data_IF_271428435489
#
_entry.id   IF_271428435489
#
_cell.length_a   1.000
_cell.length_b   1.000
_cell.length_c   1.000
_cell.angle_alpha   90.00
_cell.angle_beta   90.00
_cell.angle_gamma   90.00
#
_symmetry.space_group_name_H-M   'P 1'
#
loop_
_entity.id
_entity.type
_entity.pdbx_description
1 polymer ?
#
# COMPACT_ATOMS: atom_id res chain seq x y z
N UNK A 1 22.76 -7.47 5.68
CA UNK A 1 21.91 -6.79 6.39
C UNK A 1 21.13 -8.02 6.65
N UNK A 2 20.80 -7.72 8.57
CA UNK A 2 20.35 -8.94 8.71
C UNK A 2 18.44 -8.72 9.36
N UNK A 3 18.08 -9.23 8.37
CA UNK A 3 16.46 -9.04 8.43
C UNK A 3 16.13 -10.07 9.31
N UNK A 4 14.96 -9.56 10.29
CA UNK A 4 13.96 -10.53 11.57
C UNK A 4 13.17 -10.73 11.00
N UNK A 5 12.48 -11.73 10.76
CA UNK A 5 11.12 -12.12 10.77
C UNK A 5 10.49 -12.28 12.17
N UNK A 6 9.49 -11.70 12.61
CA UNK A 6 8.60 -12.14 13.75
C UNK A 6 7.00 -12.21 13.12
N UNK A 7 6.47 -13.54 13.80
CA UNK A 7 5.15 -13.23 13.14
C UNK A 7 4.35 -13.51 14.49
N UNK A 8 3.36 -12.76 14.76
CA UNK A 8 2.11 -12.21 15.46
C UNK A 8 1.35 -13.46 15.10
N UNK A 9 0.95 -14.56 16.04
CA UNK A 9 -0.01 -15.20 16.79
C UNK A 9 -0.96 -14.78 17.54
N UNK A 10 -2.48 -14.46 17.50
CA UNK A 10 -3.32 -14.21 18.23
C UNK A 10 -4.19 -15.53 18.36
N UNK A 11 -3.83 -15.82 20.42
CA UNK A 11 -4.65 -17.11 20.01
C UNK A 11 -5.98 -17.36 20.07
N UNK A 12 -6.65 -16.17 20.87
CA UNK A 12 -8.32 -15.94 20.77
C UNK A 12 -9.06 -15.73 19.55
N UNK A 13 -8.03 -14.97 18.38
CA UNK A 13 -9.08 -14.75 17.38
C UNK A 13 -8.19 -15.14 15.89
N UNK A 14 -7.91 -16.49 16.13
CA UNK A 14 -7.46 -16.91 14.91
C UNK A 14 -8.57 -17.01 13.67
N UNK A 15 -9.48 -17.36 13.91
CA UNK A 15 -10.75 -17.19 13.13
C UNK A 15 -10.50 -15.75 12.16
N UNK A 16 -10.28 -14.59 12.71
CA UNK A 16 -9.95 -13.46 11.81
C UNK A 16 -9.14 -13.62 11.09
N UNK A 17 -8.22 -14.31 11.22
CA UNK A 17 -6.93 -14.03 10.23
C UNK A 17 -6.93 -15.29 9.42
N UNK A 18 -7.88 -16.40 9.49
CA UNK A 18 -7.49 -17.54 8.84
C UNK A 18 -8.83 -17.40 7.61
N UNK A 19 -8.76 -16.71 6.66
CA UNK A 19 -9.82 -16.22 5.60
C UNK A 19 -8.97 -16.33 4.47
N UNK A 20 -10.02 -16.86 3.63
CA UNK A 20 -9.41 -17.18 2.44
C UNK A 20 -9.11 -15.93 1.51
N UNK A 21 -9.82 -14.37 1.72
CA UNK A 21 -9.91 -13.77 1.30
C UNK A 21 -9.31 -12.55 2.27
N UNK A 22 -8.18 -12.10 1.39
CA UNK A 22 -7.26 -10.84 2.35
C UNK A 22 -8.37 -9.65 2.84
N UNK A 23 -9.26 -9.30 2.43
CA UNK A 23 -10.28 -8.22 2.95
C UNK A 23 -12.02 -9.04 2.93
N UNK A 24 -12.48 -8.78 4.08
CA UNK A 24 -13.97 -9.43 4.02
C UNK A 24 -15.04 -8.31 5.55
N UNK A 25 -16.01 -8.27 5.81
CA UNK A 25 -16.98 -7.44 6.06
C UNK A 25 -15.81 -7.46 7.64
N UNK A 26 -15.07 -8.42 8.12
CA UNK A 26 -14.58 -8.21 9.30
C UNK A 26 -13.38 -7.51 9.50
N UNK A 27 -13.23 -6.64 8.33
CA UNK A 27 -11.63 -5.85 8.23
C UNK A 27 -11.40 -5.08 9.27
N UNK A 28 -12.14 -4.55 9.78
CA UNK A 28 -12.19 -2.99 10.52
C UNK A 28 -11.88 -4.14 12.40
N UNK A 29 -12.39 -5.03 12.28
CA UNK A 29 -11.97 -5.96 13.83
C UNK A 29 -10.85 -6.21 14.07
N UNK A 30 -10.64 -7.37 12.77
CA UNK A 30 -9.01 -7.43 12.62
C UNK A 30 -8.41 -7.12 12.36
N UNK A 31 -8.26 -6.08 11.53
CA UNK A 31 -7.23 -4.94 11.42
C UNK A 31 -6.71 -3.68 13.29
N UNK A 32 -8.04 -3.57 13.87
CA UNK A 32 -8.00 -2.50 15.15
C UNK A 32 -7.23 -3.94 15.66
N UNK A 33 -7.62 -5.54 15.99
CA UNK A 33 -6.75 -5.85 16.56
C UNK A 33 -5.07 -6.58 16.44
N UNK A 34 -5.10 -6.40 15.08
CA UNK A 34 -3.48 -6.36 14.72
C UNK A 34 -2.76 -5.14 15.10
N UNK A 35 -3.32 -3.72 14.81
CA UNK A 35 -2.90 -2.54 15.76
C UNK A 35 -2.55 -2.59 16.77
N UNK A 36 -3.78 -3.40 17.93
CA UNK A 36 -3.10 -3.66 19.24
C UNK A 36 -2.04 -4.47 19.65
N UNK A 37 -1.85 -5.51 18.51
CA UNK A 37 -0.96 -7.08 18.48
C UNK A 37 0.31 -5.94 18.32
N UNK A 38 0.35 -5.57 17.02
CA UNK A 38 2.10 -4.97 16.96
C UNK A 38 2.12 -3.95 18.40
N UNK A 39 1.51 -3.05 18.62
CA UNK A 39 1.63 -1.96 19.92
C UNK A 39 2.06 -2.81 20.86
N UNK A 40 1.37 -3.90 21.55
CA UNK A 40 1.87 -4.90 22.71
C UNK A 40 3.15 -5.07 22.19
N UNK A 41 3.38 -6.03 20.85
CA UNK A 41 4.40 -6.47 20.61
C UNK A 41 5.43 -5.78 20.75
N UNK A 42 5.62 -4.30 19.89
CA UNK A 42 6.50 -2.88 20.02
C UNK A 42 6.86 -2.22 21.40
N UNK A 43 6.29 -2.67 22.29
CA UNK A 43 6.31 -2.52 23.59
C UNK A 43 7.25 -3.40 24.68
N UNK A 44 6.97 -5.04 24.02
CA UNK A 44 7.79 -6.09 24.71
C UNK A 44 9.01 -6.12 24.44
N UNK A 45 9.58 -5.69 23.28
CA UNK A 45 10.64 -6.00 22.48
C UNK A 45 11.77 -4.45 23.23
N UNK A 46 12.81 -4.76 22.82
CA UNK A 46 14.14 -3.41 23.08
C UNK A 46 13.36 -2.09 22.41
N UNK A 47 13.61 -1.10 23.21
CA UNK A 47 13.11 0.41 22.34
C UNK A 47 13.79 0.62 21.27
N UNK A 48 13.20 0.44 19.78
CA UNK A 48 13.50 0.71 18.87
C UNK A 48 13.10 2.32 18.41
N UNK A 49 14.38 2.50 17.20
CA UNK A 49 14.30 4.17 17.24
C UNK A 49 13.19 4.44 15.47
N UNK A 50 12.74 3.79 15.09
CA UNK A 50 11.89 4.09 14.13
C UNK A 50 10.38 2.81 14.18
N UNK A 51 9.30 3.14 14.22
CA UNK A 51 8.49 2.13 13.50
C UNK A 51 7.97 2.74 11.88
N UNK A 52 8.14 1.52 11.01
CA UNK A 52 7.47 2.44 9.96
C UNK A 52 6.58 1.32 9.34
N UNK A 53 5.46 1.54 8.75
CA UNK A 53 3.85 0.92 8.60
C UNK A 53 3.78 0.92 7.32
N UNK A 54 2.16 0.54 6.99
CA UNK A 54 1.97 0.63 5.85
C UNK A 54 0.62 0.43 5.72
N UNK A 55 0.04 1.51 4.60
CA UNK A 55 -1.76 1.83 4.64
C UNK A 55 -2.39 1.79 6.07
N UNK A 56 -3.83 1.52 5.59
CA UNK A 56 -5.04 1.89 6.81
C UNK A 56 -5.06 0.52 7.55
N UNK A 57 -4.33 -0.84 7.24
CA UNK A 57 -5.01 -1.40 7.78
C UNK A 57 -3.88 -1.32 9.74
N UNK A 58 -2.86 -0.72 9.33
CA UNK A 58 -2.09 -0.37 10.93
C UNK A 58 -2.29 1.06 11.38
N UNK A 59 -3.50 1.97 10.90
CA UNK A 59 -3.51 3.01 10.86
C UNK A 59 -4.26 3.49 12.38
N UNK A 60 -4.19 2.71 13.18
CA UNK A 60 -4.48 2.85 14.71
C UNK A 60 -3.10 2.65 15.45
N UNK A 61 -1.76 2.38 14.66
CA UNK A 61 -0.77 1.87 15.73
C UNK A 61 -0.04 3.01 16.02
N UNK A 62 -0.32 4.19 15.02
CA UNK A 62 0.75 5.75 15.73
C UNK A 62 -0.11 5.50 16.93
N UNK A 63 -0.95 5.77 17.13
CA UNK A 63 -2.20 6.35 17.99
C UNK A 63 -1.70 5.46 19.37
N UNK A 64 -1.67 4.65 19.52
CA UNK A 64 -1.40 3.50 20.35
C UNK A 64 -0.11 3.34 21.03
N UNK A 65 0.95 3.55 20.15
CA UNK A 65 2.20 3.80 20.26
C UNK A 65 2.27 5.39 20.76
N UNK A 66 1.42 6.14 20.83
CA UNK A 66 1.57 7.61 21.36
C UNK A 66 1.13 8.16 22.80
N UNK A 67 0.03 7.08 22.99
CA UNK A 67 -0.56 7.20 23.90
C UNK A 67 0.52 7.55 25.29
N UNK A 68 -0.37 8.40 26.59
CA UNK A 68 0.49 9.08 27.28
C UNK A 68 1.13 7.66 28.18
N UNK A 69 0.45 6.75 28.52
CA UNK A 69 0.71 5.65 29.30
C UNK A 69 1.65 4.42 28.70
N UNK A 70 2.34 5.18 27.04
CA UNK A 70 3.48 4.48 26.32
C UNK A 70 4.75 4.46 27.36
N UNK A 71 5.44 2.94 27.24
CA UNK A 71 6.86 3.28 27.75
C UNK A 71 8.08 4.25 27.03
N UNK A 72 7.51 4.32 25.58
CA UNK A 72 8.56 5.05 25.03
C UNK A 72 7.64 5.31 23.76
N UNK A 73 8.44 6.30 23.24
CA UNK A 73 7.67 7.14 21.84
C UNK A 73 8.79 6.90 20.45
N UNK A 74 8.59 6.04 19.95
CA UNK A 74 9.35 5.52 18.93
C UNK A 74 9.07 7.13 17.47
N UNK A 75 9.91 6.95 16.39
CA UNK A 75 9.74 7.87 15.55
C UNK A 75 8.53 6.96 14.50
N UNK A 76 7.76 7.30 13.75
CA UNK A 76 7.13 6.97 13.23
C UNK A 76 6.68 7.69 11.86
N UNK A 77 7.36 6.17 10.68
CA UNK A 77 6.75 6.23 9.17
C UNK A 77 5.90 5.56 8.61
N UNK A 78 4.93 6.79 7.89
CA UNK A 78 4.01 5.87 7.16
C UNK A 78 3.87 5.96 5.87
N UNK A 79 3.47 4.76 5.38
CA UNK A 79 3.72 5.08 3.97
C UNK A 79 2.07 4.45 3.68
N UNK A 80 1.43 5.61 2.28
CA UNK A 80 0.20 4.89 1.81
C UNK A 80 0.39 4.52 0.55
N UNK A 81 0.44 3.44 -0.19
CA UNK A 81 0.29 3.34 -1.56
C UNK A 81 -1.19 3.29 -2.17
N UNK A 82 -1.88 3.67 -1.86
CA UNK A 82 -3.20 4.03 -2.50
C UNK A 82 -4.29 4.73 -1.23
N UNK A 83 -5.00 6.06 -1.43
CA UNK A 83 -6.01 6.57 -0.45
C UNK A 83 -6.92 6.70 -1.11
N UNK A 84 -7.60 5.10 -1.80
CA UNK A 84 -8.60 5.06 -1.79
C UNK A 84 -9.45 4.32 -1.22
N UNK A 85 -7.96 3.35 -0.25
CA UNK A 85 -8.41 2.42 1.04
C UNK A 85 -8.36 2.97 2.14
N UNK A 86 -9.49 3.67 3.17
CA UNK A 86 -9.13 4.36 4.35
C UNK A 86 -9.28 3.56 5.37
N UNK A 87 -10.24 2.47 5.84
CA UNK A 87 -10.08 2.14 6.65
C UNK A 87 -11.65 2.91 7.46
N UNK A 88 -12.84 2.99 6.79
CA UNK A 88 -13.84 3.38 7.18
C UNK A 88 -14.52 1.97 8.64
N UNK A 89 -14.77 2.55 10.08
CA UNK A 89 -15.21 2.09 10.51
C UNK A 89 -16.35 2.37 11.60
N UNK A 90 -16.78 1.42 12.02
CA UNK A 90 -17.88 2.05 13.30
C UNK A 90 -17.62 2.57 14.48
N UNK A 91 -17.49 3.93 14.74
CA UNK A 91 -17.12 4.54 15.87
C UNK A 91 -16.94 4.04 16.87
N UNK A 92 -18.59 3.26 17.08
CA UNK A 92 -19.38 2.14 18.61
C UNK A 92 -18.17 1.19 18.56
N UNK A 93 -17.50 0.46 17.47
CA UNK A 93 -16.43 -0.78 17.30
C UNK A 93 -15.44 -0.44 18.25
N UNK A 94 -15.03 0.97 17.35
CA UNK A 94 -13.53 0.97 17.66
C UNK A 94 -13.26 0.91 19.54
N UNK A 95 -14.35 2.24 19.87
CA UNK A 95 -14.51 2.72 21.71
C UNK A 95 -14.97 0.84 21.88
N UNK A 96 -15.64 -0.18 21.16
CA UNK A 96 -15.59 -1.63 21.89
C UNK A 96 -14.23 -2.29 21.75
N UNK A 97 -13.15 -1.80 21.32
CA UNK A 97 -11.89 -2.18 21.07
C UNK A 97 -11.07 -1.92 22.01
N UNK A 98 -11.75 -0.64 23.43
CA UNK A 98 -10.16 -0.12 23.96
C UNK A 98 -9.59 0.24 22.82
N UNK A 99 -10.54 0.93 21.94
CA UNK A 99 -9.49 2.59 21.50
C UNK A 99 -10.80 3.55 21.82
N UNK A 100 -10.35 4.07 22.97
CA UNK A 100 -11.07 5.08 24.09
C UNK A 100 -10.93 6.23 23.31
N UNK A 101 -11.78 7.55 23.78
CA UNK A 101 -12.23 8.84 22.95
C UNK A 101 -10.78 9.70 23.37
N UNK A 102 -9.77 9.28 23.95
CA UNK A 102 -8.35 9.77 23.58
C UNK A 102 -7.90 9.70 22.34
N UNK A 103 -7.98 8.43 22.14
CA UNK A 103 -7.42 8.05 20.33
C UNK A 103 -8.32 8.50 19.70
N UNK A 104 -9.44 8.78 19.29
CA UNK A 104 -10.71 9.25 18.96
C UNK A 104 -10.20 10.79 18.79
N UNK A 105 -10.57 11.10 19.65
CA UNK A 105 -10.74 13.10 19.69
C UNK A 105 -9.61 13.18 19.49
N UNK A 106 -8.21 12.95 20.38
CA UNK A 106 -7.19 13.50 19.96
C UNK A 106 -6.02 13.20 18.52
N UNK A 107 -6.34 12.39 17.82
CA UNK A 107 -5.97 11.68 16.40
C UNK A 107 -6.59 11.64 15.53
N UNK A 108 -8.09 12.54 15.71
CA UNK A 108 -9.05 13.46 14.55
C UNK A 108 -9.78 11.96 14.25
N UNK A 109 -9.76 10.83 14.67
CA UNK A 109 -10.01 9.81 13.73
C UNK A 109 -11.46 9.37 13.04
N UNK A 110 -12.28 10.50 13.80
CA UNK A 110 -14.21 11.01 13.46
C UNK A 110 -14.09 11.56 11.88
N UNK A 111 -14.64 10.97 10.93
CA UNK A 111 -15.19 11.77 10.30
C UNK A 111 -16.51 12.14 10.15
N UNK A 112 -17.20 11.58 11.15
CA UNK A 112 -18.88 12.06 11.65
C UNK A 112 -19.35 11.20 12.82
N UNK A 113 -20.10 11.98 13.81
CA UNK A 113 -20.52 10.89 15.14
C UNK A 113 -20.44 9.26 14.96
N UNK A 114 -20.89 8.59 13.86
CA UNK A 114 -20.98 7.62 13.64
C UNK A 114 -19.88 6.70 12.74
N UNK A 115 -18.97 7.39 12.07
CA UNK A 115 -17.69 7.17 11.40
C UNK A 115 -16.54 7.09 11.75
N UNK A 116 -15.72 6.60 11.67
CA UNK A 116 -13.85 6.77 12.24
C UNK A 116 -13.19 6.87 10.95
N UNK A 117 -11.85 6.74 10.81
CA UNK A 117 -11.79 6.70 9.63
C UNK A 117 -9.81 6.16 9.87
N UNK A 118 -9.52 4.32 10.05
CA UNK A 118 -8.41 4.46 10.65
C UNK A 118 -7.14 4.42 9.91
N UNK A 119 -7.18 5.31 8.62
CA UNK A 119 -6.21 5.97 7.78
C UNK A 119 -5.51 7.35 8.42
N UNK A 120 -6.78 7.94 9.41
CA UNK A 120 -6.17 9.16 10.04
C UNK A 120 -5.37 9.77 11.26
N UNK A 121 -5.62 8.00 11.58
CA UNK A 121 -4.62 8.12 12.64
C UNK A 121 -3.09 8.10 12.17
N UNK A 122 -3.11 7.57 11.53
CA UNK A 122 -1.10 7.43 10.30
C UNK A 122 -1.12 8.67 10.35
N UNK A 123 -1.97 9.51 9.18
CA UNK A 123 -1.71 10.93 8.74
C UNK A 123 -1.53 11.90 9.98
N UNK A 124 -2.36 11.91 11.28
CA UNK A 124 -2.27 13.21 12.18
C UNK A 124 -0.84 12.43 13.23
N UNK A 125 -0.71 10.86 13.67
CA UNK A 125 0.08 10.48 14.27
C UNK A 125 1.34 10.33 14.11
N UNK A 126 1.66 9.97 12.52
CA UNK A 126 3.11 9.93 12.47
C UNK A 126 4.27 10.69 12.02
N UNK A 127 5.38 10.86 12.68
CA UNK A 127 6.65 11.88 12.11
C UNK A 127 6.48 12.28 10.79
N UNK A 128 6.55 11.37 9.34
CA UNK A 128 6.40 11.37 8.71
C UNK A 128 5.84 10.61 8.09
N UNK A 129 5.35 11.25 6.75
CA UNK A 129 4.28 10.39 6.00
C UNK A 129 4.80 10.24 4.14
N UNK A 130 4.32 9.02 3.88
CA UNK A 130 4.84 9.14 2.36
C UNK A 130 4.44 8.62 1.55
N UNK A 131 4.17 8.57 0.37
CA UNK A 131 3.37 7.96 -0.88
C UNK A 131 4.27 7.58 -1.98
N UNK A 132 4.08 6.90 -2.49
CA UNK A 132 4.74 5.94 -3.56
C UNK A 132 5.38 6.65 -5.09
N UNK A 133 4.47 7.96 -5.31
CA UNK A 133 5.48 8.75 -6.35
C UNK A 133 5.40 10.12 -5.85
N UNK A 134 6.26 10.81 -6.36
CA UNK A 134 6.38 12.27 -6.14
C UNK A 134 5.32 13.29 -6.45
N UNK A 135 4.74 13.24 -8.16
CA UNK A 135 3.61 13.32 -8.95
C UNK A 135 2.13 13.14 -7.66
N UNK A 136 2.32 11.56 -7.20
CA UNK A 136 1.02 11.20 -6.48
C UNK A 136 0.92 11.84 -5.47
N UNK A 137 1.82 12.39 -4.96
CA UNK A 137 1.97 13.36 -3.46
C UNK A 137 1.15 14.67 -3.81
N UNK A 138 1.78 15.55 -5.14
CA UNK A 138 1.30 16.79 -5.28
C UNK A 138 0.15 16.68 -5.93
N UNK A 139 -0.30 15.76 -6.21
CA UNK A 139 -1.85 15.11 -6.84
C UNK A 139 -2.46 15.23 -5.34
N UNK A 140 -2.11 14.32 -4.46
CA UNK A 140 -3.04 14.44 -3.42
C UNK A 140 -3.06 15.54 -2.23
N UNK A 141 -2.38 16.73 -2.74
CA UNK A 141 -1.95 17.86 -1.95
C UNK A 141 -2.61 18.95 -2.72
N UNK A 142 -3.65 18.26 -3.74
CA UNK A 142 -4.72 19.38 -5.04
C UNK A 142 -6.01 19.72 -4.14
N UNK A 143 -6.32 20.58 -3.78
CA UNK A 143 -7.56 21.13 -3.58
C UNK A 143 -9.23 20.46 -4.28
N UNK A 144 -9.04 19.63 -5.20
CA UNK A 144 -9.78 18.93 -5.97
C UNK A 144 -9.38 17.67 -5.67
N UNK A 145 -8.53 17.03 -5.05
CA UNK A 145 -8.56 15.77 -4.27
C UNK A 145 -9.57 15.54 -3.08
N UNK A 146 -9.69 14.62 -3.05
CA UNK A 146 -11.14 14.43 -1.79
C UNK A 146 -10.47 14.73 -0.58
N UNK A 147 -11.32 16.16 0.02
CA UNK A 147 -11.08 16.77 0.84
C UNK A 147 -10.57 16.58 2.27
N UNK A 148 -11.00 15.49 2.45
CA UNK A 148 -10.97 14.89 3.99
C UNK A 148 -9.73 14.39 3.91
N UNK A 149 -9.12 13.82 3.05
CA UNK A 149 -7.79 13.36 2.95
C UNK A 149 -6.85 14.58 2.75
N UNK A 150 -7.42 15.72 1.73
CA UNK A 150 -6.27 17.15 1.15
C UNK A 150 -6.41 17.51 2.68
N UNK A 151 -7.37 17.48 3.64
CA UNK A 151 -7.37 19.13 4.70
C UNK A 151 -6.37 18.19 5.73
N UNK A 152 -6.19 16.23 6.22
CA UNK A 152 -5.03 15.87 6.67
C UNK A 152 -3.90 16.00 5.98
N UNK A 153 -3.62 16.06 5.27
CA UNK A 153 -2.71 16.18 4.30
C UNK A 153 -1.95 17.86 4.22
N UNK A 154 -2.68 18.40 4.28
CA UNK A 154 -2.36 20.36 4.67
C UNK A 154 -2.05 20.66 5.18
N UNK A 155 -2.27 20.11 6.78
CA UNK A 155 -1.65 20.21 7.78
C UNK A 155 -0.68 19.33 8.29
N UNK A 156 -0.18 18.56 7.11
CA UNK A 156 1.18 17.86 7.50
C UNK A 156 2.08 18.34 6.23
N UNK A 157 2.13 18.78 5.31
CA UNK A 157 2.17 19.02 4.13
C UNK A 157 4.09 18.92 4.49
N UNK A 158 4.37 19.39 5.31
CA UNK A 158 6.28 19.82 5.46
C UNK A 158 6.88 18.25 6.18
N UNK A 159 5.53 16.97 6.40
CA UNK A 159 6.16 15.78 6.16
C UNK A 159 5.86 15.05 5.45
N UNK A 160 5.30 15.44 4.37
CA UNK A 160 4.65 14.58 3.48
C UNK A 160 5.87 14.28 2.39
N UNK A 161 5.84 13.37 1.56
CA UNK A 161 7.07 13.00 0.48
C UNK A 161 6.35 11.74 -0.47
N UNK A 162 6.66 11.78 -1.63
CA UNK A 162 6.42 11.17 -2.16
C UNK A 162 7.56 10.43 -2.27
N UNK A 163 7.94 9.09 -2.82
CA UNK A 163 9.20 8.06 -2.38
C UNK A 163 8.80 7.25 -3.58
N UNK A 164 9.38 7.06 -4.62
CA UNK A 164 9.11 5.87 -6.15
C UNK A 164 9.99 4.59 -5.28
N UNK A 165 8.66 3.48 -6.08
CA UNK A 165 9.34 2.22 -5.56
C UNK A 165 10.51 1.78 -6.12
N UNK A 166 11.25 0.71 -5.82
CA UNK A 166 12.21 0.29 -6.47
C UNK A 166 11.83 -1.06 -7.41
N UNK A 167 12.93 -0.96 -7.88
CA UNK A 167 13.05 -1.77 -9.06
C UNK A 167 13.64 -3.26 -9.04
N UNK A 168 12.89 -4.52 -8.93
CA UNK A 168 13.99 -5.55 -9.08
C UNK A 168 14.24 -6.08 -10.18
N UNK A 169 15.68 -5.65 -10.55
CA UNK A 169 16.18 -5.44 -11.82
C UNK A 169 16.65 -7.14 -12.30
N UNK A 170 16.59 -8.16 -10.80
CA UNK A 170 17.30 -9.31 -10.74
C UNK A 170 16.02 -10.15 -11.39
N UNK A 171 14.94 -10.24 -11.12
CA UNK A 171 13.45 -10.90 -11.70
C UNK A 171 13.27 -9.78 -12.67
N UNK A 172 13.36 -8.53 -13.20
CA UNK A 172 12.43 -8.06 -14.47
C UNK A 172 13.74 -7.65 -15.45
N UNK A 173 14.37 -8.48 -15.53
CA UNK A 173 15.86 -8.41 -16.24
C UNK A 173 15.22 -8.96 -17.70
N UNK A 174 15.53 -8.40 -18.89
CA UNK A 174 15.15 -9.32 -20.27
C UNK A 174 16.72 -9.44 -20.42
N UNK A 175 17.36 -9.45 -20.45
CA UNK A 175 19.03 -10.10 -20.68
C UNK A 175 18.91 -11.50 -20.13
N UNK A 176 18.47 -11.36 -19.04
CA UNK A 176 18.19 -12.88 -17.65
C UNK A 176 17.14 -13.85 -17.83
N UNK A 177 15.81 -12.46 -18.21
CA UNK A 177 14.78 -13.50 -17.95
C UNK A 177 14.46 -14.85 -19.09
N UNK A 178 14.23 -16.28 -18.05
CA UNK A 178 14.12 -17.22 -18.83
C UNK A 178 12.51 -17.54 -19.69
N UNK A 179 11.28 -16.39 -19.46
CA UNK A 179 10.23 -16.40 -19.93
C UNK A 179 10.44 -15.88 -21.12
N UNK A 180 11.71 -15.26 -21.94
CA UNK A 180 11.60 -14.18 -22.83
C UNK A 180 12.39 -15.51 -23.76
N UNK A 181 11.52 -15.55 -25.07
CA UNK A 181 12.14 -16.48 -26.42
C UNK A 181 13.63 -15.81 -27.19
N UNK A 182 13.56 -14.56 -26.74
CA UNK A 182 14.64 -13.81 -27.05
C UNK A 182 15.24 -12.90 -26.41
N UNK A 183 16.08 -13.30 -25.55
CA UNK A 183 16.80 -12.16 -24.42
C UNK A 183 17.26 -11.04 -24.97
N UNK A 184 17.71 -9.97 -24.87
CA UNK A 184 18.11 -8.69 -24.88
C UNK A 184 18.53 -7.62 -24.11
N UNK A 185 19.29 -7.06 -24.18
CA UNK A 185 20.28 -6.04 -23.58
C UNK A 185 20.03 -4.76 -23.61
N UNK A 186 20.70 -3.69 -22.95
CA UNK A 186 20.53 -2.66 -22.89
C UNK A 186 21.51 -1.74 -24.05
N UNK A 187 22.22 -3.05 -24.79
CA UNK A 187 23.36 -2.51 -26.03
C UNK A 187 22.69 -1.69 -27.14
N UNK A 188 21.59 -3.32 -27.00
CA UNK A 188 20.95 -2.89 -28.49
C UNK A 188 19.91 -1.59 -28.53
N UNK A 189 19.76 -0.48 -27.32
CA UNK A 189 19.69 0.66 -27.47
C UNK A 189 19.70 1.70 -28.31
N UNK A 190 20.80 1.00 -29.20
CA UNK A 190 22.14 1.62 -29.94
C UNK A 190 21.93 1.34 -31.38
N UNK A 191 21.38 -0.23 -31.50
CA UNK A 191 20.85 -0.58 -32.61
C UNK A 191 19.10 -1.53 -32.69
N UNK A 192 18.37 -0.18 -33.04
CA UNK A 192 16.83 -0.18 -32.75
C UNK A 192 16.41 -1.47 -33.55
N UNK A 193 17.01 -1.85 -35.00
CA UNK A 193 16.64 -2.96 -35.73
C UNK A 193 16.26 -4.15 -34.97
N UNK A 194 17.65 -4.09 -34.48
CA UNK A 194 18.31 -5.85 -34.32
C UNK A 194 17.07 -5.83 -32.68
N UNK A 195 17.14 -4.78 -31.91
CA UNK A 195 16.18 -5.12 -30.41
C UNK A 195 14.99 -5.46 -31.10
N UNK A 196 14.09 -4.04 -31.94
CA UNK A 196 12.98 -4.53 -32.71
C UNK A 196 12.72 -5.93 -33.48
N UNK A 197 14.00 -6.63 -33.64
CA UNK A 197 13.62 -8.30 -34.54
C UNK A 197 13.40 -8.85 -33.13
N UNK A 198 14.54 -8.49 -32.46
CA UNK A 198 14.39 -9.22 -31.02
C UNK A 198 12.92 -9.72 -30.34
N UNK A 199 12.46 -8.04 -30.20
CA UNK A 199 10.96 -7.92 -29.84
C UNK A 199 9.94 -8.70 -30.41
N UNK A 200 9.98 -8.31 -31.97
CA UNK A 200 9.09 -9.80 -32.98
C UNK A 200 8.83 -10.90 -32.59
N UNK A 201 10.14 -11.73 -32.48
CA UNK A 201 9.94 -12.93 -31.70
C UNK A 201 9.70 -13.47 -30.51
N UNK A 202 9.91 -12.40 -29.72
CA UNK A 202 9.13 -12.83 -28.65
C UNK A 202 7.30 -12.43 -28.43
N UNK A 203 7.01 -11.51 -29.50
CA UNK A 203 5.53 -11.45 -29.89
C UNK A 203 5.26 -12.62 -30.56
N UNK A 204 6.18 -13.37 -31.27
CA UNK A 204 5.32 -14.46 -31.91
C UNK A 204 5.81 -15.49 -30.96
N UNK A 205 6.01 -15.71 -30.22
CA UNK A 205 6.30 -17.04 -28.77
C UNK A 205 5.45 -16.41 -28.06
N UNK A 206 4.45 -15.22 -27.74
CA UNK A 206 3.66 -14.93 -27.02
C UNK A 206 2.30 -15.67 -28.01
N UNK A 207 2.07 -15.30 -29.06
CA UNK A 207 1.13 -15.48 -29.76
C UNK A 207 0.90 -16.95 -30.21
N UNK A 208 2.08 -17.35 -30.43
CA UNK A 208 1.61 -19.13 -30.75
C UNK A 208 1.49 -19.73 -28.93
N UNK A 209 1.92 -19.56 -27.68
CA UNK A 209 1.67 -19.77 -26.53
C UNK A 209 -0.11 -19.24 -26.51
N UNK A 210 -0.36 -18.50 -26.74
CA UNK A 210 -2.16 -18.16 -26.70
C UNK A 210 -2.72 -18.81 -27.19
N UNK A 211 -2.53 -19.26 -28.84
CA UNK A 211 -3.12 -19.57 -30.05
C UNK A 211 -3.55 -18.62 -30.66
N UNK A 212 -3.36 -17.37 -30.82
CA UNK A 212 -3.28 -16.22 -31.59
C UNK A 212 -2.62 -16.44 -33.64
N UNK A 213 -3.38 -15.90 -34.04
CA UNK A 213 -2.77 -15.64 -35.30
C UNK A 213 -2.10 -14.49 -35.48
N UNK A 214 -0.60 -14.73 -35.86
CA UNK A 214 0.12 -13.29 -35.40
C UNK A 214 -0.06 -12.86 -36.64
N UNK A 215 0.01 -11.31 -36.74
CA UNK A 215 0.04 -10.27 -37.61
C UNK A 215 0.56 -9.08 -36.96
N UNK A 216 0.72 -8.09 -37.99
CA UNK A 216 1.83 -7.01 -37.74
C UNK A 216 1.47 -5.73 -37.28
N UNK A 217 0.16 -5.97 -36.64
CA UNK A 217 0.08 -4.91 -35.66
C UNK A 217 0.70 -4.86 -34.64
N UNK A 218 0.90 -3.87 -33.76
CA UNK A 218 1.66 -3.47 -32.64
C UNK A 218 0.29 -4.08 -31.39
N UNK A 219 1.09 -5.14 -30.69
CA UNK A 219 0.60 -5.82 -29.65
C UNK A 219 0.28 -5.13 -28.36
N UNK A 220 -1.16 -4.85 -28.08
CA UNK A 220 -1.06 -4.47 -26.54
C UNK A 220 -1.76 -5.42 -25.97
N UNK A 221 -1.14 -5.39 -24.63
CA UNK A 221 -1.26 -6.17 -23.34
C UNK A 221 -2.13 -5.39 -22.09
N UNK A 222 -3.15 -5.75 -21.32
CA UNK A 222 -2.90 -5.47 -20.12
C UNK A 222 -2.97 -6.93 -18.80
N UNK A 223 -2.26 -6.49 -17.84
CA UNK A 223 -2.04 -7.54 -17.00
C UNK A 223 -2.22 -6.57 -15.64
N UNK A 224 -3.59 -6.52 -14.78
CA UNK A 224 -3.99 -6.28 -13.69
C UNK A 224 -5.19 -7.24 -13.37
N UNK A 225 -5.33 -6.21 -11.89
CA UNK A 225 -6.52 -6.71 -11.89
C UNK A 225 -7.69 -6.29 -12.72
N UNK A 226 -9.07 -6.58 -12.41
CA UNK A 226 -9.95 -5.68 -13.26
C UNK A 226 -10.99 -5.49 -12.45
N UNK A 227 -10.82 -3.98 -11.91
CA UNK A 227 -10.97 -3.00 -11.02
C UNK A 227 -11.46 -1.58 -11.93
N UNK A 228 -12.47 -0.50 -11.52
CA UNK A 228 -12.32 0.57 -11.89
C UNK A 228 -10.89 1.42 -11.82
N UNK A 229 -10.55 1.24 -11.10
CA UNK A 229 -9.07 1.96 -10.82
C UNK A 229 -8.10 1.95 -12.32
N UNK A 230 -8.27 0.60 -12.52
CA UNK A 230 -7.48 0.12 -13.50
C UNK A 230 -7.93 0.54 -15.21
N UNK A 231 -8.98 1.14 -15.15
CA UNK A 231 -9.53 1.42 -16.40
C UNK A 231 -10.51 0.79 -17.52
N UNK A 232 -10.58 -0.26 -16.78
CA UNK A 232 -11.37 -1.45 -18.05
C UNK A 232 -12.33 -0.84 -19.11
N UNK A 233 -13.18 -0.10 -18.59
CA UNK A 233 -13.78 0.56 -19.29
C UNK A 233 -13.60 0.87 -20.78
N UNK A 234 -12.49 2.00 -20.74
CA UNK A 234 -11.79 2.76 -21.69
C UNK A 234 -11.32 1.51 -23.08
N UNK A 235 -11.23 0.25 -22.42
CA UNK A 235 -11.14 -0.76 -23.44
C UNK A 235 -12.11 -1.18 -24.38
N UNK A 236 -12.86 -1.22 -24.00
CA UNK A 236 -14.29 -1.50 -24.57
C UNK A 236 -14.50 -0.87 -25.45
N UNK A 237 -13.88 0.27 -25.84
CA UNK A 237 -14.45 1.44 -26.59
C UNK A 237 -12.91 1.83 -27.49
N UNK A 238 -12.15 0.91 -27.10
CA UNK A 238 -10.72 1.10 -27.99
C UNK A 238 -10.43 -0.22 -29.20
#
# INVERSE_FOLDING_TARGET
ENLALSVIKLDSQIELFSTPKIYSHDDTMRFTALSAACAAYIHDIPPVDIVHFHDWHLGLLPGLLKHPDSPYYPKIVFTIHNFCYRGYCSTKLLSETKIDNFHLSNYQLFRDPQTSVMMKGGLYCSDAITTVSPTYAQEMMNEYSDPEIHDALSTRSSVFFGILNGIDDRTWNPETDPHLAENYDKSLLREPDLLFMKKEKNKAALYERLGLELNYSPLMCIISRIVEQKGPEFMKEA
#
